data_IF_631557228464
#
_entry.id   IF_631557228464
#
_cell.length_a   1.000
_cell.length_b   1.000
_cell.length_c   1.000
_cell.angle_alpha   90.00
_cell.angle_beta   90.00
_cell.angle_gamma   90.00
#
_symmetry.space_group_name_H-M   'P 1'
#
loop_
_entity.id
_entity.type
_entity.pdbx_description
1 polymer ?
#
# COMPACT_ATOMS: atom_id res chain seq x y z
N UNK A 1 -8.75 14.41 17.96
CA UNK A 1 -8.90 12.90 17.54
C UNK A 1 -7.93 12.38 16.84
N UNK A 2 -7.96 10.94 16.96
CA UNK A 2 -6.60 9.90 16.67
C UNK A 2 -6.80 9.44 15.41
N UNK A 3 -5.92 9.88 14.00
CA UNK A 3 -5.76 9.49 12.95
C UNK A 3 -5.61 7.91 12.94
N UNK A 4 -6.17 7.48 12.42
CA UNK A 4 -6.43 5.75 11.78
C UNK A 4 -5.61 5.24 10.93
N UNK A 5 -4.36 4.63 10.68
CA UNK A 5 -3.59 4.29 10.34
C UNK A 5 -3.25 2.88 10.09
N UNK A 6 -3.92 2.48 8.39
CA UNK A 6 -3.60 0.84 8.18
C UNK A 6 -2.22 0.55 7.40
N UNK A 7 -1.54 -0.21 7.48
CA UNK A 7 -0.04 -0.24 6.76
C UNK A 7 -0.18 -2.32 6.56
N UNK A 8 0.01 -1.59 4.70
CA UNK A 8 -0.21 -3.27 4.06
C UNK A 8 1.27 -3.55 3.88
N UNK A 9 1.93 -5.12 4.17
CA UNK A 9 3.58 -5.19 4.10
C UNK A 9 4.15 -4.89 5.37
N UNK A 10 3.45 -4.71 6.61
CA UNK A 10 3.79 -4.23 7.85
C UNK A 10 5.13 -5.11 8.30
N UNK A 11 5.10 -6.56 8.05
CA UNK A 11 5.72 -7.62 8.15
C UNK A 11 7.31 -7.15 7.56
N UNK A 12 7.33 -6.80 6.67
CA UNK A 12 8.48 -6.36 5.87
C UNK A 12 9.51 -5.25 6.99
N UNK A 13 10.35 -4.42 6.27
CA UNK A 13 11.35 -4.07 7.09
C UNK A 13 10.94 -2.73 7.11
N UNK A 14 10.72 -1.62 6.12
CA UNK A 14 9.78 -0.50 6.20
C UNK A 14 8.74 -0.84 7.18
N UNK A 15 7.89 -1.41 7.27
CA UNK A 15 6.34 -1.99 7.76
C UNK A 15 6.95 -1.90 9.13
N UNK A 16 7.70 -2.73 9.46
CA UNK A 16 7.88 -2.98 11.01
C UNK A 16 8.38 -1.57 11.53
N UNK A 17 9.25 -0.64 11.11
CA UNK A 17 9.81 0.33 11.63
C UNK A 17 8.52 1.44 11.70
N UNK A 18 7.92 1.53 10.61
CA UNK A 18 6.88 2.42 10.43
C UNK A 18 5.59 2.11 11.68
N UNK A 19 5.31 0.88 11.79
CA UNK A 19 4.48 0.27 13.12
C UNK A 19 5.27 0.56 14.14
N UNK A 20 6.35 0.09 14.93
CA UNK A 20 7.05 1.19 15.73
C UNK A 20 7.29 2.18 15.95
N UNK A 21 7.27 2.95 15.08
CA UNK A 21 7.49 4.55 15.31
C UNK A 21 6.21 5.19 15.58
N UNK A 22 5.08 4.69 15.38
CA UNK A 22 3.24 5.46 14.80
C UNK A 22 3.04 5.04 16.43
N UNK A 23 3.42 3.82 16.55
CA UNK A 23 3.27 3.15 18.62
C UNK A 23 4.25 4.36 19.51
N UNK A 24 5.04 5.11 18.90
CA UNK A 24 5.21 5.99 20.18
C UNK A 24 5.02 7.07 20.44
N UNK A 25 3.57 7.40 19.68
CA UNK A 25 2.88 8.48 19.57
C UNK A 25 1.26 8.32 19.57
N UNK A 26 0.63 7.31 20.86
CA UNK A 26 -0.34 7.06 20.43
C UNK A 26 -1.70 7.82 21.31
N UNK A 27 -1.16 9.07 21.17
CA UNK A 27 -1.97 10.12 21.19
C UNK A 27 -2.72 10.81 19.74
N UNK A 28 -1.76 10.84 18.90
CA UNK A 28 -1.88 11.17 17.42
C UNK A 28 -2.20 10.00 16.47
N UNK A 29 -1.55 9.18 16.82
CA UNK A 29 -2.04 7.43 16.08
C UNK A 29 -2.57 6.29 16.65
N UNK A 30 -3.87 5.86 15.69
CA UNK A 30 -4.68 4.82 16.00
C UNK A 30 -3.61 3.40 14.91
N UNK A 31 -3.22 2.58 15.30
CA UNK A 31 -2.68 1.50 13.97
C UNK A 31 -3.60 0.28 14.09
N UNK A 32 -4.36 0.43 12.99
CA UNK A 32 -5.36 -0.27 12.06
C UNK A 32 -4.48 -1.75 12.00
N UNK A 33 -5.03 -3.15 12.50
CA UNK A 33 -4.15 -4.47 12.88
C UNK A 33 -4.63 -4.76 11.26
N UNK A 34 -3.59 -5.29 10.36
CA UNK A 34 -3.37 -6.15 9.48
C UNK A 34 -2.86 -7.30 9.33
N UNK A 35 -3.25 -7.98 8.29
CA UNK A 35 -2.74 -9.68 8.04
C UNK A 35 -2.54 -9.43 6.90
N UNK A 36 -1.59 -10.06 6.44
CA UNK A 36 -1.30 -10.45 4.82
C UNK A 36 -2.36 -11.21 4.37
N UNK A 37 -2.79 -12.18 4.42
CA UNK A 37 -3.45 -12.71 4.16
C UNK A 37 -5.04 -11.95 3.48
N UNK A 38 -5.60 -10.97 4.15
CA UNK A 38 -6.26 -10.06 3.62
C UNK A 38 -6.50 -9.89 2.41
N UNK A 39 -4.84 -9.81 1.51
CA UNK A 39 -5.15 -9.85 -0.17
C UNK A 39 -5.68 -11.35 -0.22
N UNK A 40 -6.17 -12.59 0.01
CA UNK A 40 -6.41 -13.52 -0.14
C UNK A 40 -8.30 -13.72 0.29
N UNK A 41 -8.78 -12.51 1.09
CA UNK A 41 -10.17 -12.27 1.41
C UNK A 41 -10.78 -10.59 0.88
N UNK A 42 -11.33 -10.68 0.23
CA UNK A 42 -11.80 -9.66 -0.11
C UNK A 42 -12.59 -8.85 0.82
N UNK A 43 -13.38 -9.30 1.67
CA UNK A 43 -14.08 -8.93 2.56
C UNK A 43 -13.13 -8.20 3.98
N UNK A 44 -12.22 -9.02 4.23
CA UNK A 44 -11.35 -8.60 5.42
C UNK A 44 -10.56 -7.51 5.05
N UNK A 45 -10.22 -7.20 3.41
CA UNK A 45 -9.58 -6.27 2.94
C UNK A 45 -10.49 -5.11 2.92
N UNK A 46 -11.65 -5.27 2.41
CA UNK A 46 -12.54 -3.79 2.51
C UNK A 46 -12.85 -3.26 3.72
N UNK A 47 -12.76 -4.16 4.62
CA UNK A 47 -13.42 -4.08 6.91
C UNK A 47 -11.85 -3.45 6.98
N UNK A 48 -10.89 -4.07 6.82
CA UNK A 48 -9.87 -3.28 6.86
C UNK A 48 -9.69 -1.99 6.14
N UNK A 49 -9.83 -1.83 4.97
CA UNK A 49 -9.50 -0.24 4.56
C UNK A 49 -10.83 0.84 5.43
N UNK A 50 -11.86 0.25 5.45
CA UNK A 50 -12.64 0.70 5.86
C UNK A 50 -12.55 1.64 7.51
N UNK A 51 -11.45 0.94 8.19
CA UNK A 51 -11.80 1.62 9.32
C UNK A 51 -10.26 2.14 9.40
N UNK A 52 -9.92 2.73 8.42
CA UNK A 52 -8.62 3.99 7.91
C UNK A 52 -8.93 5.06 7.34
N UNK A 53 -8.22 6.37 8.05
CA UNK A 53 -8.24 7.36 7.58
C UNK A 53 -7.12 7.41 6.70
N UNK A 54 -6.19 7.30 6.64
CA UNK A 54 -4.75 6.70 5.89
C UNK A 54 -4.61 5.19 5.71
N UNK A 55 -4.00 4.73 4.74
CA UNK A 55 -3.36 3.65 4.42
C UNK A 55 -2.05 3.33 3.42
N UNK A 56 -0.91 3.08 4.33
CA UNK A 56 0.34 3.55 3.80
C UNK A 56 0.75 1.69 3.20
N UNK A 57 0.33 1.54 1.88
CA UNK A 57 0.31 0.61 1.36
C UNK A 57 2.16 0.32 0.87
N UNK A 58 2.72 -0.54 1.99
CA UNK A 58 4.17 -1.24 1.56
C UNK A 58 4.54 -2.34 1.00
N UNK A 59 2.45 -3.52 0.60
CA UNK A 59 2.71 -4.75 0.14
C UNK A 59 3.73 -4.24 -1.19
N UNK A 60 4.59 -5.13 -1.79
CA UNK A 60 5.05 -5.46 -2.72
C UNK A 60 6.07 -6.87 -3.23
N UNK A 61 6.17 -7.45 -3.92
CA UNK A 61 7.22 -8.65 -4.09
C UNK A 61 8.16 -7.19 -4.44
N UNK A 62 9.37 -7.53 -3.85
CA UNK A 62 10.70 -7.09 -4.19
C UNK A 62 12.14 -7.72 -5.30
N UNK A 63 12.01 -9.03 -4.83
CA UNK A 63 12.69 -10.23 -5.73
C UNK A 63 11.98 -11.51 -6.30
N UNK A 64 12.01 -12.08 -7.25
CA UNK A 64 11.74 -12.83 -7.56
C UNK A 64 12.47 -13.54 -8.66
N UNK A 65 12.93 -14.89 -8.99
CA UNK A 65 13.48 -15.72 -10.09
C UNK A 65 12.90 -15.48 -11.74
N UNK A 66 11.95 -15.20 -11.37
CA UNK A 66 10.70 -14.68 -12.68
C UNK A 66 10.07 -13.06 -12.53
N UNK A 67 11.10 -12.54 -13.18
CA UNK A 67 10.28 -11.29 -12.94
C UNK A 67 9.04 -10.96 -13.52
N UNK A 68 8.18 -12.05 -14.38
CA UNK A 68 7.07 -11.54 -14.55
C UNK A 68 5.67 -12.17 -13.95
N UNK A 69 6.42 -12.88 -13.15
CA UNK A 69 5.58 -12.96 -11.91
C UNK A 69 5.84 -11.71 -10.82
N UNK A 70 6.83 -11.13 -10.54
CA UNK A 70 6.81 -10.30 -9.90
C UNK A 70 5.85 -9.02 -9.85
N UNK A 71 5.91 -8.44 -11.45
CA UNK A 71 5.21 -7.74 -11.48
C UNK A 71 3.67 -8.24 -11.67
N UNK A 72 3.42 -8.92 -11.99
CA UNK A 72 1.79 -9.27 -11.70
C UNK A 72 1.35 -9.71 -10.52
N UNK A 73 2.51 -9.87 -9.50
CA UNK A 73 1.81 -9.99 -8.05
C UNK A 73 1.94 -8.29 -7.48
N UNK A 74 3.11 -7.77 -7.95
CA UNK A 74 2.39 -6.11 -7.75
C UNK A 74 1.61 -5.41 -8.22
N UNK A 75 1.17 -5.35 -9.14
CA UNK A 75 -0.38 -5.48 -10.41
C UNK A 75 -1.25 -5.56 -9.35
N UNK A 76 -1.34 -7.33 -9.12
CA UNK A 76 -2.48 -7.47 -8.26
C UNK A 76 -2.96 -7.23 -6.87
N UNK A 77 -2.03 -7.21 -6.09
CA UNK A 77 -1.52 -6.43 -5.15
C UNK A 77 -2.40 -5.28 -4.93
N UNK A 78 -2.08 -4.05 -6.02
CA UNK A 78 -2.45 -3.05 -6.20
C UNK A 78 -4.14 -2.90 -6.16
N UNK A 79 -5.07 -3.69 -7.67
CA UNK A 79 -5.92 -4.12 -7.74
C UNK A 79 -6.63 -4.58 -6.94
N UNK A 80 -6.30 -5.56 -6.10
CA UNK A 80 -7.01 -5.79 -4.93
C UNK A 80 -7.09 -4.69 -3.93
N UNK A 81 -6.73 -4.02 -3.64
CA UNK A 81 -6.21 -3.17 -2.97
C UNK A 81 -7.71 -1.55 -3.31
N UNK A 82 -7.54 -1.59 -4.07
CA UNK A 82 -8.22 -0.41 -4.86
C UNK A 82 -9.71 -0.96 -5.16
N UNK A 83 -10.24 -2.16 -5.21
CA UNK A 83 -11.38 -2.67 -5.68
C UNK A 83 -12.35 -2.88 -3.69
N UNK A 84 -10.97 -2.91 -2.95
CA UNK A 84 -11.63 -2.70 -1.72
C UNK A 84 -11.67 -1.88 -1.28
N UNK A 85 -10.76 -0.83 -1.43
CA UNK A 85 -11.43 0.72 -1.44
C UNK A 85 -12.79 0.90 -2.19
N UNK A 86 -12.72 0.87 -2.86
CA UNK A 86 -14.53 0.60 -3.85
C UNK A 86 -15.59 0.17 -3.53
N UNK A 87 -15.34 -1.18 -2.96
CA UNK A 87 -16.34 -1.82 -2.51
C UNK A 87 -16.61 -1.39 -1.08
N UNK A 88 -16.05 -0.88 -0.09
CA UNK A 88 -16.55 0.22 1.07
C UNK A 88 -16.14 1.55 1.12
N UNK A 89 -16.32 1.84 -0.54
CA UNK A 89 -16.42 3.38 -0.72
C UNK A 89 -15.44 4.03 0.80
N UNK A 90 -14.39 3.73 0.75
CA UNK A 90 -13.08 4.43 1.06
C UNK A 90 -12.62 5.59 0.80
N UNK A 91 -12.97 6.60 1.45
CA UNK A 91 -11.88 7.75 0.68
C UNK A 91 -10.50 7.99 1.26
N UNK A 92 -10.16 6.96 2.25
CA UNK A 92 -8.92 6.58 3.31
C UNK A 92 -7.60 7.52 2.24
N UNK A 93 -6.49 8.43 2.71
CA UNK A 93 -5.51 8.67 1.85
C UNK A 93 -4.79 7.59 1.40
N UNK A 94 -4.67 7.43 0.69
CA UNK A 94 -3.45 6.28 -0.11
C UNK A 94 -1.94 6.80 -0.08
N UNK A 95 -1.19 6.69 0.78
CA UNK A 95 0.58 6.69 0.46
C UNK A 95 1.12 5.38 -0.27
N UNK A 96 1.47 5.43 -1.53
CA UNK A 96 1.78 4.50 -2.12
C UNK A 96 3.79 4.24 -1.91
N UNK A 97 3.94 3.41 -0.90
CA UNK A 97 5.75 3.06 -2.06
C UNK A 97 5.78 2.53 -3.14
N UNK A 98 6.63 3.60 -3.99
CA UNK A 98 6.89 3.34 -5.04
C UNK A 98 8.93 3.79 -5.01
N UNK A 99 9.11 3.24 -6.15
CA UNK A 99 10.94 3.11 -5.60
C UNK A 99 11.32 3.94 -7.09
N UNK A 100 12.67 4.57 -6.59
CA UNK A 100 13.64 5.11 -8.07
C UNK A 100 13.96 4.23 -8.61
N UNK A 101 13.70 3.05 -8.97
CA UNK A 101 13.32 2.00 -10.25
C UNK A 101 12.49 2.69 -10.75
N UNK A 102 11.84 3.11 -10.52
CA UNK A 102 10.61 3.41 -11.54
C UNK A 102 11.03 4.12 -13.50
N UNK A 103 12.08 4.77 -12.78
CA UNK A 103 12.98 5.77 -14.04
C UNK A 103 13.88 4.32 -14.92
N UNK A 104 13.98 2.62 -14.27
CA UNK A 104 14.83 1.86 -15.04
C UNK A 104 13.52 1.05 -15.79
N UNK A 105 14.20 0.45 -17.13
CA UNK A 105 13.63 -0.46 -17.88
C UNK A 105 13.50 -1.97 -17.31
N UNK A 106 13.14 -2.49 -16.18
CA UNK A 106 13.09 -3.49 -15.59
C UNK A 106 11.08 -3.82 -15.11
N UNK A 107 11.49 -4.91 -14.91
CA UNK A 107 9.40 -5.46 -14.84
C UNK A 107 9.19 -4.52 -13.52
N UNK A 108 9.80 -5.02 -11.98
CA UNK A 108 9.83 -3.78 -11.06
C UNK A 108 9.59 -2.69 -11.15
N UNK A 109 10.75 -1.94 -11.85
CA UNK A 109 10.01 -0.46 -11.71
C UNK A 109 9.05 -0.10 -12.70
N UNK A 110 8.80 -0.99 -13.70
CA UNK A 110 7.22 -0.71 -14.48
C UNK A 110 6.03 -0.96 -13.24
N UNK A 111 5.83 -2.10 -12.53
CA UNK A 111 5.25 -2.73 -11.79
C UNK A 111 4.64 -1.09 -11.04
N UNK A 112 6.13 -1.16 -10.30
CA UNK A 112 5.16 0.66 -9.10
C UNK A 112 4.79 1.60 -10.13
N UNK A 113 5.35 1.67 -11.30
CA UNK A 113 4.63 2.90 -11.87
C UNK A 113 3.77 2.83 -12.33
N UNK A 114 2.81 1.52 -12.70
CA UNK A 114 1.97 1.53 -13.62
C UNK A 114 1.07 1.36 -12.25
N UNK A 115 1.36 0.64 -11.05
CA UNK A 115 0.58 0.46 -9.46
C UNK A 115 0.33 1.96 -9.03
N UNK A 116 1.24 2.93 -9.01
CA UNK A 116 1.01 4.19 -9.09
C UNK A 116 -0.28 5.33 -9.63
N UNK A 117 -0.14 4.61 -11.41
CA UNK A 117 -0.87 5.24 -12.19
C UNK A 117 -2.28 4.65 -11.57
N UNK A 118 -2.31 3.16 -11.35
CA UNK A 118 -3.96 2.83 -11.11
C UNK A 118 -4.57 3.98 -9.78
N UNK A 119 -3.35 3.99 -8.91
CA UNK A 119 -4.16 4.43 -7.59
C UNK A 119 -4.15 6.09 -7.74
N UNK A 120 -3.63 6.31 -8.58
CA UNK A 120 -3.91 7.86 -9.38
C UNK A 120 -5.20 8.03 -10.22
N UNK A 121 -5.39 6.92 -10.96
CA UNK A 121 -6.75 7.02 -11.71
C UNK A 121 -8.19 6.67 -10.48
N UNK A 122 -7.78 6.10 -9.67
CA UNK A 122 -8.92 5.70 -8.53
C UNK A 122 -9.08 6.96 -7.24
N UNK A 123 -8.07 7.85 -7.32
CA UNK A 123 -8.20 8.51 -6.13
C UNK A 123 -9.12 9.60 -7.50
N UNK A 124 -9.26 9.93 -8.44
CA UNK A 124 -9.17 10.82 -9.17
C UNK A 124 -10.87 10.38 -9.70
N UNK A 125 -11.26 9.06 -9.89
CA UNK A 125 -13.11 8.82 -9.61
C UNK A 125 -13.59 8.66 -8.66
N UNK A 126 -12.89 8.10 -7.69
CA UNK A 126 -13.46 7.58 -6.29
C UNK A 126 -13.47 9.06 -5.42
N UNK A 127 -12.77 10.37 -5.20
CA UNK A 127 -12.70 11.57 -4.65
C UNK A 127 -12.06 10.85 -3.49
N UNK A 128 -10.71 9.96 -3.87
CA UNK A 128 -9.93 9.33 -3.00
C UNK A 128 -8.57 10.52 -2.75
N UNK A 129 -7.74 10.90 -1.91
CA UNK A 129 -6.71 11.45 -1.58
C UNK A 129 -5.21 10.38 -1.84
N UNK A 130 -4.57 10.39 -2.87
CA UNK A 130 -3.26 9.64 -3.39
C UNK A 130 -2.02 10.20 -3.03
N UNK A 131 -1.01 10.22 -2.22
CA UNK A 131 0.17 10.51 -2.48
C UNK A 131 1.16 9.39 -2.81
N UNK A 132 2.17 9.17 -4.02
CA UNK A 132 3.24 8.45 -4.29
C UNK A 132 4.41 8.86 -3.95
N UNK A 133 5.36 7.85 -2.82
CA UNK A 133 6.12 8.33 -2.86
C UNK A 133 7.45 7.27 -3.07
N UNK A 134 8.52 7.87 -4.22
CA UNK A 134 9.27 7.36 -4.97
C UNK A 134 10.64 7.15 -3.95
N UNK A 135 10.67 6.09 -3.18
CA UNK A 135 11.86 5.82 -2.26
C UNK A 135 13.19 5.44 -2.98
N UNK A 136 14.51 5.76 -2.69
CA UNK A 136 15.31 5.49 -2.67
C UNK A 136 15.60 3.72 -2.56
N UNK A 137 17.09 3.69 -2.02
CA UNK A 137 17.41 2.59 -1.88
C UNK A 137 17.36 2.46 -0.01
N UNK A 138 17.00 1.38 0.78
CA UNK A 138 16.67 1.91 2.07
C UNK A 138 17.34 0.63 3.04
N UNK A 139 18.02 1.28 3.71
CA UNK A 139 19.27 0.20 5.28
C UNK A 139 18.63 0.89 6.42
N UNK A 140 19.15 -0.70 7.48
CA UNK A 140 19.07 -0.28 8.62
C UNK A 140 18.98 -1.24 9.63
#
# INVERSE_FOLDING_TARGET
>A
MKLKIGITGQEGFVGQHLYNTLGLFPEEFERIPYQIDYFNDEQKLAIFVKQCDVVVHLAAMNRHIDPEVLYNTNINLVKKLIAALEKSNSKAHILFSSSSQEERDNLYGKSKKEGRELLVNWAKEADGVFTGLVIPNVFG
#
